data_IF_162407341640
#
_entry.id   IF_162407341640
#
_cell.length_a   1.000
_cell.length_b   1.000
_cell.length_c   1.000
_cell.angle_alpha   90.00
_cell.angle_beta   90.00
_cell.angle_gamma   90.00
#
_symmetry.space_group_name_H-M   'P 1'
#
loop_
_entity.id
_entity.type
_entity.pdbx_description
1 polymer ?
#
# COMPACT_ATOMS: atom_id res chain seq x y z
N UNK A 1 -43.35 40.97 88.34
CA UNK A 1 -44.79 40.80 88.38
C UNK A 1 -44.64 40.28 86.67
N UNK A 2 -45.37 39.21 86.48
CA UNK A 2 -45.16 37.96 86.92
C UNK A 2 -44.41 36.64 85.88
N UNK A 3 -43.70 36.00 86.28
CA UNK A 3 -44.58 34.57 86.09
C UNK A 3 -45.15 34.09 84.79
N UNK A 4 -44.67 32.98 84.17
CA UNK A 4 -44.29 31.85 84.22
C UNK A 4 -43.61 30.55 83.28
N UNK A 5 -43.05 30.10 82.59
CA UNK A 5 -43.29 28.55 82.01
C UNK A 5 -43.84 28.47 81.06
N UNK A 6 -43.02 27.70 80.13
CA UNK A 6 -42.43 26.02 80.02
C UNK A 6 -42.62 25.77 78.45
N UNK A 7 -41.22 24.99 78.46
CA UNK A 7 -40.53 24.39 77.30
C UNK A 7 -41.71 23.33 76.56
N UNK A 8 -41.83 22.86 75.53
CA UNK A 8 -41.88 21.82 74.91
C UNK A 8 -41.02 21.95 73.51
N UNK A 9 -40.64 20.71 73.32
CA UNK A 9 -39.75 20.23 71.80
C UNK A 9 -40.19 20.49 70.71
N UNK A 10 -39.65 20.67 69.60
CA UNK A 10 -39.85 20.52 68.10
C UNK A 10 -38.89 20.28 67.38
N UNK A 11 -38.23 19.21 67.28
CA UNK A 11 -37.51 18.66 66.06
C UNK A 11 -38.15 19.13 64.70
N UNK A 12 -37.18 19.83 64.73
CA UNK A 12 -37.25 20.13 62.49
C UNK A 12 -35.88 19.37 62.00
N UNK A 13 -36.81 18.77 61.19
CA UNK A 13 -35.53 18.07 60.64
C UNK A 13 -34.47 18.33 60.00
N UNK A 14 -32.74 18.19 60.06
CA UNK A 14 -32.07 18.45 58.95
C UNK A 14 -32.77 18.35 57.13
N UNK A 15 -32.28 18.93 56.44
CA UNK A 15 -32.54 18.64 54.92
C UNK A 15 -31.70 17.43 54.76
N UNK A 16 -31.93 16.31 54.20
CA UNK A 16 -31.30 15.42 53.93
C UNK A 16 -30.50 15.38 52.90
N UNK A 17 -28.93 15.89 52.76
CA UNK A 17 -28.01 16.60 51.73
C UNK A 17 -28.33 15.08 50.34
N UNK A 18 -29.06 15.31 49.42
CA UNK A 18 -29.18 14.73 47.92
C UNK A 18 -27.84 14.28 47.76
N UNK A 19 -27.05 13.50 47.87
CA UNK A 19 -25.67 13.12 47.39
C UNK A 19 -25.57 12.88 45.83
N UNK A 20 -25.25 13.88 45.57
CA UNK A 20 -25.12 14.58 43.68
C UNK A 20 -24.29 13.15 43.26
N UNK A 21 -25.22 11.93 42.66
CA UNK A 21 -24.76 11.22 42.32
C UNK A 21 -23.30 11.19 40.93
N UNK A 22 -22.44 10.98 41.66
CA UNK A 22 -20.88 11.34 40.86
C UNK A 22 -21.40 10.84 39.27
N UNK A 23 -21.50 11.59 38.55
CA UNK A 23 -21.25 11.00 36.48
C UNK A 23 -19.94 10.31 36.03
N UNK A 24 -18.89 11.01 37.25
CA UNK A 24 -17.43 10.12 36.88
C UNK A 24 -17.23 8.76 36.75
N UNK A 25 -18.01 7.92 37.19
CA UNK A 25 -17.58 6.46 36.98
C UNK A 25 -18.21 6.32 35.20
N UNK A 26 -19.53 6.88 35.07
CA UNK A 26 -20.72 7.20 33.91
C UNK A 26 -19.40 7.48 32.68
N UNK A 27 -18.96 8.78 32.99
CA UNK A 27 -18.14 9.57 31.81
C UNK A 27 -16.74 8.43 31.98
N UNK A 28 -15.99 7.69 32.23
CA UNK A 28 -14.95 7.14 32.33
C UNK A 28 -15.37 5.69 31.75
N UNK A 29 -16.50 5.38 31.60
CA UNK A 29 -16.94 4.25 31.41
C UNK A 29 -17.10 4.63 29.70
N UNK A 30 -17.99 5.38 29.46
CA UNK A 30 -17.65 6.04 28.06
C UNK A 30 -16.53 6.29 27.06
N UNK A 31 -15.52 6.59 28.28
CA UNK A 31 -14.45 7.00 27.59
C UNK A 31 -13.81 6.00 26.98
N UNK A 32 -13.67 4.90 27.98
CA UNK A 32 -13.54 3.52 27.85
C UNK A 32 -14.11 2.95 26.41
N UNK A 33 -15.11 2.71 26.62
CA UNK A 33 -16.19 2.52 25.13
C UNK A 33 -15.50 2.92 23.67
N UNK A 34 -15.60 4.19 24.11
CA UNK A 34 -15.01 5.27 22.83
C UNK A 34 -13.45 4.44 22.30
N UNK A 35 -12.66 4.61 23.35
CA UNK A 35 -11.66 3.81 22.46
C UNK A 35 -11.20 2.26 22.54
N UNK A 36 -12.03 1.81 22.51
CA UNK A 36 -12.30 0.65 22.30
C UNK A 36 -12.77 0.42 20.76
N UNK A 37 -14.54 0.94 21.20
CA UNK A 37 -14.88 1.63 19.47
C UNK A 37 -13.87 2.08 18.63
N UNK A 38 -13.30 2.82 19.01
CA UNK A 38 -12.02 3.74 17.63
C UNK A 38 -10.84 2.71 17.66
N UNK A 39 -10.21 2.16 18.78
CA UNK A 39 -9.13 1.35 18.76
C UNK A 39 -9.88 -0.15 17.61
N UNK A 40 -11.08 -1.05 17.64
CA UNK A 40 -11.24 -1.52 16.57
C UNK A 40 -11.10 -1.37 15.34
N UNK A 41 -12.19 0.27 14.99
CA UNK A 41 -12.23 0.70 13.82
C UNK A 41 -11.13 0.76 13.29
N UNK A 42 -10.47 1.46 13.94
CA UNK A 42 -9.08 2.33 13.15
C UNK A 42 -8.14 0.79 13.00
N UNK A 43 -8.03 -0.58 13.87
CA UNK A 43 -7.28 -1.77 13.49
C UNK A 43 -7.59 -2.33 12.25
N UNK A 44 -9.27 -2.11 11.92
CA UNK A 44 -9.83 -2.61 10.25
C UNK A 44 -9.65 -1.90 9.25
N UNK A 45 -9.77 -0.19 9.31
CA UNK A 45 -9.27 0.88 9.00
C UNK A 45 -7.94 0.70 8.52
N UNK A 46 -6.33 0.55 9.06
CA UNK A 46 -5.06 0.58 8.87
C UNK A 46 -4.99 -0.17 7.82
N UNK A 47 -5.41 -1.80 7.43
CA UNK A 47 -5.47 -2.18 6.61
C UNK A 47 -5.78 -2.23 5.32
N UNK A 48 -6.86 -1.31 5.05
CA UNK A 48 -7.80 -0.69 3.77
C UNK A 48 -6.93 0.01 2.95
N UNK A 49 -6.82 0.17 1.57
CA UNK A 49 -6.11 1.08 1.04
C UNK A 49 -6.39 2.78 0.72
N UNK A 50 -7.60 2.89 1.56
CA UNK A 50 -7.86 4.30 1.96
C UNK A 50 -6.96 4.62 3.02
N UNK A 51 -6.79 3.75 3.94
CA UNK A 51 -5.79 4.31 4.72
C UNK A 51 -4.26 4.62 4.60
N UNK A 52 -4.01 4.26 3.16
CA UNK A 52 -2.31 4.29 2.85
C UNK A 52 -2.26 5.86 2.21
N UNK A 53 -3.85 5.73 1.36
CA UNK A 53 -4.36 7.32 0.77
C UNK A 53 -4.07 8.49 1.81
N UNK A 54 -4.86 8.04 2.60
CA UNK A 54 -5.42 9.15 3.45
C UNK A 54 -4.27 9.47 4.59
N UNK A 55 -3.31 8.61 4.97
CA UNK A 55 -2.24 8.64 6.00
C UNK A 55 -1.71 9.03 5.34
N UNK A 56 -0.57 8.34 4.63
CA UNK A 56 0.81 8.39 3.55
C UNK A 56 0.63 9.03 2.48
N UNK A 57 -0.50 9.99 2.12
CA UNK A 57 -0.99 11.04 1.00
C UNK A 57 0.56 11.35 -0.01
N UNK A 58 1.66 11.58 0.71
CA UNK A 58 2.54 11.38 -0.38
C UNK A 58 3.64 10.38 0.32
N UNK A 59 4.76 9.67 -0.28
CA UNK A 59 4.17 8.93 -1.63
C UNK A 59 3.15 8.62 -2.27
N UNK A 60 1.63 8.37 -1.28
CA UNK A 60 1.29 7.29 -1.89
C UNK A 60 0.01 7.65 -3.05
N UNK A 61 -0.17 8.26 -3.09
CA UNK A 61 -1.44 8.99 -3.74
C UNK A 61 -1.05 8.28 -4.85
N UNK A 62 -0.69 8.95 -5.69
CA UNK A 62 -0.16 8.45 -7.32
C UNK A 62 -0.06 6.50 -7.26
N UNK A 63 0.05 5.89 -6.14
CA UNK A 63 -0.11 3.98 -6.37
C UNK A 63 -1.87 4.18 -6.41
N UNK A 64 -2.63 4.34 -5.88
CA UNK A 64 -3.97 3.89 -5.79
C UNK A 64 -4.73 3.71 -6.82
N UNK A 65 -4.70 4.51 -7.50
CA UNK A 65 -5.13 4.85 -8.92
C UNK A 65 -4.96 4.14 -10.37
N UNK A 66 -3.07 3.42 -10.07
CA UNK A 66 -2.76 2.22 -10.37
C UNK A 66 -3.24 1.06 -9.98
N UNK A 67 -3.55 0.54 -9.05
CA UNK A 67 -4.24 -0.50 -7.86
C UNK A 67 -5.60 -0.63 -8.73
N UNK A 68 -6.33 0.15 -8.26
CA UNK A 68 -7.75 0.39 -8.73
C UNK A 68 -8.10 0.59 -10.24
N UNK A 69 -6.95 0.60 -10.99
CA UNK A 69 -7.23 0.46 -12.16
C UNK A 69 -8.15 -1.12 -12.68
N UNK A 70 -8.65 -0.49 -13.84
CA UNK A 70 -9.49 -2.32 -14.42
C UNK A 70 -8.97 -2.53 -15.63
N UNK A 71 -8.34 -3.67 -15.51
CA UNK A 71 -8.21 -4.52 -16.45
C UNK A 71 -8.66 -4.56 -17.73
N UNK A 72 -8.53 -4.33 -19.30
CA UNK A 72 -9.16 -4.25 -20.65
C UNK A 72 -9.48 -3.03 -20.12
N UNK A 73 -8.94 -1.69 -19.70
CA UNK A 73 -9.08 -0.65 -20.04
C UNK A 73 -7.93 0.39 -19.95
N UNK A 74 -7.84 1.84 -20.52
CA UNK A 74 -6.81 2.27 -20.43
C UNK A 74 -6.79 3.15 -19.10
N UNK A 75 -5.82 3.60 -18.65
CA UNK A 75 -5.21 3.88 -17.24
C UNK A 75 -4.11 4.95 -17.43
N UNK A 76 -3.78 5.47 -16.33
CA UNK A 76 -2.20 5.62 -15.81
C UNK A 76 -1.68 5.54 -15.01
N UNK A 77 0.07 5.62 -15.32
CA UNK A 77 0.54 4.77 -14.49
C UNK A 77 1.25 5.80 -13.21
N UNK A 78 1.97 4.82 -12.28
CA UNK A 78 2.77 5.99 -11.24
C UNK A 78 3.25 6.98 -11.43
N UNK A 79 4.02 6.56 -12.97
CA UNK A 79 4.66 8.15 -13.51
C UNK A 79 4.16 9.17 -14.07
N UNK A 80 2.64 8.82 -14.23
CA UNK A 80 1.93 10.11 -15.04
C UNK A 80 1.72 9.43 -16.71
N UNK A 81 1.94 7.95 -16.92
CA UNK A 81 2.11 8.04 -18.27
C UNK A 81 0.88 7.28 -18.86
N UNK A 82 0.52 7.69 -20.06
CA UNK A 82 -0.88 6.79 -20.67
C UNK A 82 -0.45 5.38 -20.65
N UNK A 83 -1.23 4.11 -20.14
CA UNK A 83 -1.13 2.81 -20.30
C UNK A 83 -2.40 2.32 -20.96
N UNK A 84 -2.48 2.08 -22.39
CA UNK A 84 -3.25 1.53 -23.39
C UNK A 84 -4.59 0.53 -22.99
N UNK A 85 -3.53 -0.51 -21.59
CA UNK A 85 -4.87 -1.72 -21.00
C UNK A 85 -3.90 -1.70 -19.65
N UNK A 86 -4.71 -1.18 -18.46
CA UNK A 86 -4.39 -1.93 -17.32
C UNK A 86 -3.80 -3.00 -16.98
N UNK A 87 -3.97 -4.67 -17.79
CA UNK A 87 -3.98 -5.39 -17.77
C UNK A 87 -2.32 -5.54 -17.97
N UNK A 88 -1.22 -4.39 -18.25
CA UNK A 88 0.07 -4.28 -18.52
C UNK A 88 0.45 -3.71 -16.66
N UNK A 89 0.04 -3.29 -15.91
CA UNK A 89 0.12 -3.42 -14.44
C UNK A 89 -0.19 -4.52 -13.46
N UNK A 90 0.85 -5.13 -12.71
CA UNK A 90 0.78 -5.92 -12.22
C UNK A 90 -0.23 -5.43 -10.95
N UNK A 91 -0.28 -4.63 -10.53
CA UNK A 91 -1.28 -4.36 -9.18
C UNK A 91 -2.97 -4.19 -9.38
N UNK A 92 -2.72 -3.54 -10.69
CA UNK A 92 -4.44 -3.73 -10.76
C UNK A 92 -5.09 -5.19 -11.42
N UNK A 93 -3.93 -6.07 -11.88
CA UNK A 93 -4.51 -7.41 -12.61
C UNK A 93 -4.19 -8.27 -11.35
N UNK A 94 -3.53 -8.07 -9.96
CA UNK A 94 -3.78 -9.18 -8.77
C UNK A 94 -4.84 -8.48 -7.80
N UNK A 95 -5.17 -7.57 -7.84
CA UNK A 95 -6.74 -6.91 -7.15
C UNK A 95 -7.61 -7.30 -7.89
N UNK A 96 -7.61 -7.19 -9.37
CA UNK A 96 -8.96 -7.83 -10.05
C UNK A 96 -9.33 -8.92 -9.90
N UNK A 97 -8.44 -10.15 -10.19
CA UNK A 97 -8.34 -11.18 -10.33
C UNK A 97 -8.13 -12.27 -9.04
N UNK A 98 -7.74 -11.44 -7.88
CA UNK A 98 -7.10 -12.28 -6.49
C UNK A 98 -7.70 -11.90 -5.68
N UNK A 99 -8.09 -10.48 -5.57
CA UNK A 99 -8.53 -9.87 -4.73
C UNK A 99 -7.04 -9.05 -3.72
N UNK A 100 -6.21 -9.51 -4.38
CA UNK A 100 -5.01 -9.12 -3.46
C UNK A 100 -4.69 -7.80 -2.85
N UNK A 101 -4.82 -7.33 -1.73
CA UNK A 101 -4.80 -5.71 -1.23
C UNK A 101 -3.01 -5.59 -1.13
N UNK A 102 -3.14 -4.12 -0.84
CA UNK A 102 -1.65 -3.32 -0.96
C UNK A 102 -1.09 -4.38 -0.28
N UNK A 103 -1.18 -4.52 1.25
CA UNK A 103 -0.16 -5.60 2.44
C UNK A 103 -0.03 -7.24 1.86
N UNK A 104 -1.11 -7.37 0.66
CA UNK A 104 -0.96 -8.87 0.07
C UNK A 104 1.00 -8.96 -0.45
N UNK A 105 0.83 -7.71 -1.22
CA UNK A 105 2.20 -7.67 -1.83
C UNK A 105 3.18 -6.99 -0.81
N UNK A 106 2.91 -5.74 -0.18
CA UNK A 106 3.86 -5.31 0.50
C UNK A 106 3.36 -5.42 2.42
N UNK A 107 3.97 -7.15 1.88
CA UNK A 107 3.97 -7.28 3.38
C UNK A 107 4.70 -6.73 4.40
N UNK A 108 4.56 -6.09 5.14
CA UNK A 108 4.79 -4.93 6.35
C UNK A 108 5.68 -6.23 7.18
N UNK A 109 6.92 -5.55 7.52
CA UNK A 109 7.62 -6.14 8.69
C UNK A 109 8.08 -5.15 9.63
N UNK A 110 7.87 -5.67 11.15
CA UNK A 110 7.77 -4.39 12.44
C UNK A 110 9.18 -3.40 12.26
N UNK A 111 9.91 -4.27 11.66
CA UNK A 111 11.30 -3.40 11.34
C UNK A 111 11.41 -2.72 10.36
N UNK A 112 10.61 -2.99 9.10
CA UNK A 112 10.46 -2.07 8.23
C UNK A 112 9.34 -0.67 8.49
N UNK A 113 7.76 -1.77 9.05
CA UNK A 113 6.95 -0.19 9.48
C UNK A 113 7.90 0.77 10.49
N UNK A 114 8.75 0.20 11.43
CA UNK A 114 9.42 1.56 12.40
C UNK A 114 10.54 2.59 11.59
N UNK A 115 11.13 2.03 10.45
CA UNK A 115 12.20 2.10 9.79
C UNK A 115 11.21 3.72 8.66
N UNK A 116 10.09 2.80 7.70
CA UNK A 116 9.69 3.82 7.56
C UNK A 116 8.70 4.90 8.36
N UNK A 117 8.12 4.43 9.28
CA UNK A 117 7.35 5.96 10.59
C UNK A 117 8.35 6.31 10.39
N UNK A 118 9.68 6.41 11.23
CA UNK A 118 10.72 7.14 11.24
C UNK A 118 11.59 8.08 10.05
N UNK A 119 11.36 7.55 8.80
CA UNK A 119 11.69 8.32 7.76
C UNK A 119 10.67 9.38 7.11
N UNK A 120 9.65 8.71 7.47
CA UNK A 120 8.42 9.71 7.02
C UNK A 120 8.16 11.16 8.21
N UNK A 121 8.07 10.54 9.42
CA UNK A 121 8.72 11.44 10.14
C UNK A 121 10.15 12.82 10.21
N UNK A 122 11.06 12.32 9.75
CA UNK A 122 12.51 12.79 9.49
C UNK A 122 12.14 13.48 7.90
N UNK A 123 11.38 13.27 7.23
CA UNK A 123 11.50 13.22 5.80
C UNK A 123 12.58 13.39 4.86
N UNK A 124 13.53 11.98 5.66
CA UNK A 124 14.50 10.92 5.05
C UNK A 124 14.44 10.09 3.76
N UNK A 125 13.31 10.46 3.24
CA UNK A 125 12.91 9.19 2.48
C UNK A 125 13.30 10.01 0.38
N UNK A 126 13.48 9.06 -0.56
CA UNK A 126 13.51 9.35 -1.88
C UNK A 126 12.53 9.81 -2.58
N UNK A 127 12.34 10.84 -3.16
CA UNK A 127 11.01 11.17 -4.05
C UNK A 127 11.40 11.38 -5.33
N UNK A 128 10.32 11.60 -6.62
CA UNK A 128 10.90 11.44 -7.91
C UNK A 128 9.32 12.19 -8.22
N UNK A 129 9.44 13.17 -9.06
CA UNK A 129 8.42 14.23 -9.41
C UNK A 129 7.66 13.25 -10.50
N UNK A 130 6.56 13.23 -11.00
CA UNK A 130 5.89 12.88 -12.02
C UNK A 130 5.62 13.69 -13.10
N UNK A 131 5.21 13.22 -14.02
CA UNK A 131 4.22 14.13 -14.81
C UNK A 131 3.11 14.91 -14.47
N UNK A 132 2.78 14.06 -13.28
CA UNK A 132 1.06 14.36 -13.39
C UNK A 132 1.47 15.63 -12.00
N UNK A 133 2.47 16.21 -11.33
CA UNK A 133 3.29 16.82 -10.21
C UNK A 133 2.91 16.61 -8.96
N UNK A 134 2.60 14.57 -8.66
CA UNK A 134 2.54 13.98 -7.88
C UNK A 134 4.33 13.61 -7.62
N UNK A 135 4.04 12.97 -5.83
CA UNK A 135 5.49 12.74 -5.82
C UNK A 135 5.86 10.75 -5.10
N UNK A 136 6.91 10.32 -6.45
CA UNK A 136 6.91 8.64 -5.82
C UNK A 136 8.20 8.35 -5.24
N UNK A 137 7.91 7.33 -4.78
CA UNK A 137 9.21 7.03 -4.60
C UNK A 137 9.99 5.99 -5.47
N UNK A 138 10.92 6.10 -5.60
CA UNK A 138 11.90 5.30 -6.78
C UNK A 138 11.60 3.71 -6.96
N UNK A 139 11.59 2.96 -7.76
CA UNK A 139 11.23 1.69 -8.09
C UNK A 139 11.95 0.77 -7.38
N UNK A 140 11.82 0.02 -6.70
CA UNK A 140 12.44 -1.29 -6.00
C UNK A 140 12.29 -2.25 -6.85
N UNK A 141 13.72 -2.65 -6.50
CA UNK A 141 13.87 -4.33 -6.97
C UNK A 141 13.62 -5.11 -6.40
N UNK A 142 12.94 -6.42 -6.67
CA UNK A 142 12.77 -7.54 -5.62
C UNK A 142 13.85 -7.89 -4.85
N UNK A 143 14.79 -7.80 -4.64
CA UNK A 143 16.30 -7.89 -3.37
C UNK A 143 15.49 -6.85 -2.07
N UNK A 144 15.43 -5.42 -2.92
CA UNK A 144 14.85 -4.31 -2.06
C UNK A 144 13.48 -5.02 -0.90
N UNK A 145 12.28 -5.57 -2.23
CA UNK A 145 11.06 -5.51 -1.70
C UNK A 145 10.70 -6.70 -0.46
N UNK A 146 11.97 -7.91 -0.79
CA UNK A 146 12.13 -8.90 0.23
C UNK A 146 13.32 -8.69 1.32
N UNK A 147 14.18 -7.93 1.31
CA UNK A 147 15.44 -7.72 2.42
C UNK A 147 14.73 -7.98 3.51
N UNK A 148 13.74 -7.23 4.32
CA UNK A 148 13.45 -7.02 5.32
C UNK A 148 12.67 -8.63 5.87
N UNK A 149 12.16 -9.60 5.23
CA UNK A 149 11.55 -10.95 4.83
C UNK A 149 12.43 -11.36 4.97
N UNK A 150 13.90 -11.42 4.51
CA UNK A 150 14.38 -12.44 4.52
C UNK A 150 14.33 -13.52 3.50
N UNK A 151 13.94 -13.20 2.29
CA UNK A 151 13.46 -14.68 1.71
C UNK A 151 14.20 -14.06 0.27
N UNK A 152 14.39 -15.25 -0.60
CA UNK A 152 15.12 -14.72 -1.79
C UNK A 152 14.11 -14.25 -3.05
N UNK A 153 14.17 -13.29 -3.63
CA UNK A 153 13.81 -12.51 -4.90
C UNK A 153 12.84 -12.85 -5.41
N UNK A 154 12.63 -14.23 -5.96
CA UNK A 154 11.64 -15.20 -6.50
C UNK A 154 10.40 -15.47 -5.41
N UNK A 155 10.89 -15.56 -4.41
CA UNK A 155 9.95 -15.95 -3.96
C UNK A 155 8.83 -14.81 -3.22
N UNK A 156 9.06 -13.88 -3.57
CA UNK A 156 8.00 -12.67 -3.89
C UNK A 156 6.94 -12.98 -4.67
N UNK A 157 7.34 -13.75 -5.74
CA UNK A 157 6.00 -14.00 -6.50
C UNK A 157 5.95 -15.58 -6.16
N UNK A 158 6.99 -16.34 -6.21
CA UNK A 158 6.88 -17.84 -6.55
C UNK A 158 7.09 -18.11 -4.84
N UNK A 159 6.19 -18.75 -4.33
CA UNK A 159 5.63 -19.17 -3.26
C UNK A 159 4.19 -20.16 -2.85
N UNK A 160 3.94 -20.87 -1.84
CA UNK A 160 2.70 -21.65 -1.49
C UNK A 160 1.46 -20.97 -2.03
N UNK A 161 1.33 -19.27 -1.38
CA UNK A 161 0.24 -18.56 -1.47
C UNK A 161 -0.04 -17.97 -2.83
N UNK A 162 0.63 -17.96 -3.73
CA UNK A 162 0.58 -17.08 -4.96
C UNK A 162 1.02 -17.78 -6.29
N UNK A 163 1.80 -18.08 -6.41
CA UNK A 163 2.38 -18.61 -7.83
C UNK A 163 3.17 -20.12 -6.99
N UNK A 164 2.31 -20.65 -6.64
CA UNK A 164 2.77 -22.42 -6.33
C UNK A 164 3.74 -23.02 -7.44
N UNK A 165 4.86 -22.62 -7.88
CA UNK A 165 5.19 -23.07 -8.85
C UNK A 165 6.88 -23.01 -9.12
N UNK A 166 7.79 -23.93 -9.93
CA UNK A 166 9.03 -23.00 -9.84
C UNK A 166 9.54 -22.36 -10.97
N UNK A 167 11.01 -22.25 -11.42
CA UNK A 167 10.76 -21.31 -13.01
C UNK A 167 10.78 -22.51 -14.15
N UNK A 168 10.86 -23.77 -13.66
CA UNK A 168 10.87 -24.84 -14.50
C UNK A 168 9.61 -25.04 -14.97
N UNK A 169 8.58 -25.20 -14.34
CA UNK A 169 7.20 -25.22 -14.04
C UNK A 169 6.55 -23.80 -15.08
N UNK A 170 7.29 -22.77 -14.88
CA UNK A 170 6.97 -21.31 -16.18
C UNK A 170 7.53 -21.60 -17.27
N UNK A 171 8.67 -22.54 -17.30
CA UNK A 171 9.75 -22.30 -18.49
C UNK A 171 8.76 -23.52 -19.23
N UNK A 172 8.29 -24.19 -18.59
CA UNK A 172 7.50 -25.81 -19.16
C UNK A 172 5.82 -25.37 -19.60
N UNK A 173 5.22 -24.23 -19.16
CA UNK A 173 4.00 -23.59 -19.19
C UNK A 173 4.18 -22.63 -20.44
N UNK A 174 5.16 -22.08 -20.52
CA UNK A 174 5.26 -21.16 -21.70
C UNK A 174 6.21 -21.86 -22.87
N UNK A 175 6.28 -22.85 -22.99
CA UNK A 175 7.23 -24.12 -23.87
C UNK A 175 6.59 -24.12 -25.83
N UNK A 176 5.22 -23.08 -26.19
CA UNK A 176 4.89 -23.14 -26.90
C UNK A 176 5.02 -21.77 -27.48
N UNK A 177 5.90 -20.89 -26.76
CA UNK A 177 5.82 -19.77 -27.52
C UNK A 177 7.00 -19.55 -28.56
N UNK A 178 7.59 -19.22 -29.93
CA UNK A 178 8.69 -18.92 -30.15
C UNK A 178 9.69 -18.98 -29.69
N UNK A 179 10.03 -17.91 -28.73
CA UNK A 179 11.31 -17.00 -27.88
C UNK A 179 10.16 -17.30 -26.47
N UNK A 180 10.73 -18.43 -25.73
CA UNK A 180 10.06 -18.13 -24.23
C UNK A 180 10.74 -17.71 -23.35
N UNK A 181 10.36 -16.36 -22.53
CA UNK A 181 10.54 -15.62 -21.97
C UNK A 181 11.35 -15.79 -20.77
N UNK A 182 10.86 -16.95 -20.17
CA UNK A 182 11.21 -17.73 -18.91
C UNK A 182 12.48 -18.56 -18.95
N UNK A 183 12.77 -18.90 -20.29
CA UNK A 183 13.87 -19.24 -19.88
C UNK A 183 15.20 -18.77 -19.99
N UNK A 184 16.13 -18.37 -19.11
CA UNK A 184 17.50 -17.76 -19.22
C UNK A 184 18.39 -17.54 -20.38
N UNK A 185 18.01 -17.47 -21.29
CA UNK A 185 19.06 -17.61 -22.66
C UNK A 185 20.29 -16.99 -22.54
N UNK A 186 19.85 -15.37 -21.70
CA UNK A 186 21.03 -14.39 -21.42
C UNK A 186 21.66 -14.20 -19.88
N UNK A 187 21.24 -15.44 -19.42
CA UNK A 187 20.98 -15.19 -17.84
C UNK A 187 20.03 -14.73 -17.36
N UNK A 188 19.99 -15.16 -15.63
CA UNK A 188 18.40 -14.74 -15.33
C UNK A 188 18.40 -13.79 -14.91
N UNK A 189 16.95 -13.47 -14.97
CA UNK A 189 16.72 -11.87 -14.88
C UNK A 189 15.58 -12.02 -13.37
N UNK A 190 15.58 -11.09 -13.15
CA UNK A 190 14.37 -10.67 -12.06
C UNK A 190 12.96 -10.90 -12.66
N UNK A 191 11.68 -11.32 -11.74
CA UNK A 191 10.27 -11.05 -12.66
C UNK A 191 9.96 -10.09 -12.85
N UNK A 192 10.87 -8.70 -11.77
CA UNK A 192 10.46 -7.71 -11.68
C UNK A 192 11.41 -6.87 -13.12
N UNK A 193 11.97 -7.28 -13.71
CA UNK A 193 13.00 -6.32 -15.12
C UNK A 193 11.97 -6.81 -16.06
N UNK A 194 11.14 -7.18 -16.03
CA UNK A 194 10.18 -7.59 -17.03
C UNK A 194 8.43 -6.82 -16.47
N UNK A 195 8.02 -7.28 -15.34
CA UNK A 195 6.49 -7.26 -15.07
C UNK A 195 6.64 -6.22 -13.95
N UNK A 196 5.93 -4.94 -14.40
CA UNK A 196 6.33 -4.14 -12.93
C UNK A 196 4.98 -4.12 -12.48
N UNK A 197 4.75 -3.39 -11.51
CA UNK A 197 3.47 -3.75 -10.79
C UNK A 197 2.29 -2.43 -11.22
N UNK A 198 2.98 -0.85 -11.14
CA UNK A 198 2.52 0.39 -11.24
C UNK A 198 2.74 1.09 -12.09
N UNK A 199 2.95 0.60 -13.05
CA UNK A 199 3.51 1.05 -14.47
C UNK A 199 3.55 -0.35 -15.49
N UNK A 200 3.03 0.12 -16.27
CA UNK A 200 3.29 -0.91 -18.39
C UNK A 200 4.62 -1.92 -17.65
N UNK A 201 4.02 -2.88 -18.05
CA UNK A 201 5.04 -4.07 -18.00
C UNK A 201 5.94 -3.82 -19.28
N UNK A 202 7.47 -4.26 -18.94
CA UNK A 202 8.28 -4.18 -20.35
C UNK A 202 8.67 -5.68 -21.11
N UNK A 203 8.58 -5.79 -22.03
CA UNK A 203 9.05 -6.52 -23.05
C UNK A 203 10.32 -6.39 -23.30
N UNK A 204 11.68 -7.23 -22.30
CA UNK A 204 12.76 -6.82 -22.37
C UNK A 204 13.11 -7.19 -23.31
N UNK A 205 13.42 -8.74 -23.80
CA UNK A 205 12.97 -9.24 -25.23
C UNK A 205 13.17 -7.68 -26.10
N UNK A 206 12.75 -6.88 -26.50
CA UNK A 206 12.48 -5.94 -27.50
C UNK A 206 13.59 -5.45 -27.21
N UNK A 207 14.90 -5.19 -26.20
CA UNK A 207 16.07 -4.36 -26.16
C UNK A 207 16.74 -4.70 -27.38
N UNK A 208 16.67 -5.82 -27.88
CA UNK A 208 17.43 -6.37 -29.06
C UNK A 208 16.71 -7.15 -29.93
N UNK A 209 15.60 -7.42 -29.59
CA UNK A 209 14.61 -8.38 -30.59
C UNK A 209 13.87 -7.98 -31.17
N UNK A 210 14.18 -6.95 -32.55
CA UNK A 210 13.10 -5.87 -32.94
C UNK A 210 11.73 -7.06 -33.47
N UNK A 211 11.96 -7.75 -33.53
CA UNK A 211 10.63 -9.25 -34.09
C UNK A 211 9.70 -9.68 -32.54
N UNK A 212 10.45 -9.20 -31.46
CA UNK A 212 10.01 -9.61 -30.06
C UNK A 212 8.59 -9.10 -30.43
N UNK A 213 6.90 -9.81 -30.05
CA UNK A 213 5.63 -9.38 -30.08
C UNK A 213 5.84 -8.54 -28.64
N UNK A 214 5.32 -7.25 -28.43
CA UNK A 214 4.69 -6.91 -27.02
C UNK A 214 3.68 -6.99 -26.90
N UNK A 215 3.37 -7.65 -25.72
CA UNK A 215 2.17 -7.97 -24.87
C UNK A 215 0.80 -6.61 -25.02
N UNK A 216 -0.37 -6.88 -24.84
CA UNK A 216 -1.20 -5.92 -25.00
C UNK A 216 -1.00 -5.28 -23.37
N UNK A 217 -1.24 -3.83 -23.86
CA UNK A 217 -0.56 -2.88 -22.35
C UNK A 217 0.76 -3.02 -21.75
N UNK A 218 1.43 -3.99 -22.33
CA UNK A 218 3.04 -3.54 -21.95
C UNK A 218 3.21 -3.12 -23.29
N UNK A 219 4.94 -2.27 -22.69
CA UNK A 219 5.94 -1.15 -23.65
C UNK A 219 7.20 -2.02 -24.26
N UNK A 220 7.95 -1.23 -25.63
CA UNK A 220 9.09 -2.24 -25.50
C UNK A 220 10.08 -1.49 -24.31
N UNK A 221 11.17 -2.16 -24.74
CA UNK A 221 12.71 -1.75 -23.86
C UNK A 221 12.85 -0.25 -24.01
N UNK A 222 12.50 -0.13 -25.41
CA UNK A 222 12.98 1.24 -26.29
C UNK A 222 12.11 2.39 -25.62
N UNK A 223 10.89 2.09 -25.35
CA UNK A 223 9.76 2.92 -24.97
C UNK A 223 9.88 3.10 -23.43
N UNK A 224 10.48 2.26 -22.40
CA UNK A 224 10.80 2.33 -21.22
C UNK A 224 12.03 3.36 -20.85
N UNK A 225 13.16 2.73 -22.00
CA UNK A 225 14.07 4.04 -21.95
C UNK A 225 13.48 5.34 -22.10
N UNK A 226 12.90 5.70 -22.86
CA UNK A 226 12.14 6.60 -23.08
C UNK A 226 11.74 7.67 -22.03
N UNK A 227 10.76 6.77 -21.53
CA UNK A 227 10.13 6.90 -19.92
C UNK A 227 10.77 7.33 -18.96
N UNK A 228 12.01 6.30 -18.61
CA UNK A 228 13.15 6.57 -17.69
C UNK A 228 13.90 7.96 -17.89
N UNK A 229 14.34 8.09 -18.86
CA UNK A 229 14.74 9.90 -19.57
C UNK A 229 14.07 10.94 -19.15
N UNK A 230 12.45 10.95 -19.64
CA UNK A 230 11.56 12.24 -19.02
C UNK A 230 11.45 11.87 -17.45
N UNK A 231 11.56 10.92 -16.65
CA UNK A 231 11.26 10.89 -15.19
C UNK A 231 12.54 11.53 -14.50
N UNK A 232 13.95 11.26 -15.66
CA UNK A 232 14.81 11.75 -15.02
C UNK A 232 15.11 13.11 -15.29
N UNK A 233 14.15 13.55 -16.31
CA UNK A 233 14.79 15.26 -16.87
C UNK A 233 13.85 15.75 -16.44
N UNK A 234 12.85 15.50 -15.53
CA UNK A 234 11.99 16.45 -14.70
C UNK A 234 12.49 16.23 -12.85
N UNK A 235 13.82 15.19 -12.21
CA UNK A 235 13.52 15.14 -11.39
C UNK A 235 15.38 15.72 -11.29
N UNK A 236 15.94 16.15 -12.62
CA UNK A 236 17.29 17.21 -12.65
C UNK A 236 16.91 18.20 -12.48
N UNK A 237 15.80 19.19 -12.68
CA UNK A 237 15.07 20.09 -12.94
C UNK A 237 14.59 20.77 -11.35
N UNK A 238 14.32 20.09 -10.81
CA UNK A 238 13.92 20.21 -9.81
C UNK A 238 14.94 20.51 -8.26
#
# INVERSE_FOLDING_TARGET
MTEEEKKVDGQTAEPAAQKKKKKWPIVVGVVVAVLVVAGAGFWVWHEQPSFCNAICHTPMDAYLPTYEAEPGQAATDVWGNEVANASGMMAAVHRAENGTTCLGCHVPTLSEQIGEGMSWVTGSYEVLNTQTGQQVVPEKSLEDLVAARGIEPDQFCLNESCHNMTRDDLIQATSDLERNPHVAQHGENQCSDCHKAHRASVNACSQCHNDAPIPEGWISAADNTALEKELDSLNKAA
#
